data_IF_534575809558
#
_entry.id   IF_534575809558
#
_cell.length_a   1.000
_cell.length_b   1.000
_cell.length_c   1.000
_cell.angle_alpha   90.00
_cell.angle_beta   90.00
_cell.angle_gamma   90.00
#
_symmetry.space_group_name_H-M   'P 1'
#
loop_
_entity.id
_entity.type
_entity.pdbx_description
1 polymer ?
#
# COMPACT_ATOMS: atom_id res chain seq x y z
N UNK A 1 6.11 12.85 -47.09
CA UNK A 1 7.08 12.40 -45.93
C UNK A 1 6.94 12.33 -44.33
N UNK A 2 7.00 14.09 -44.28
CA UNK A 2 7.29 14.88 -43.12
C UNK A 2 6.12 14.77 -42.30
N UNK A 3 4.66 14.85 -42.41
CA UNK A 3 3.67 14.07 -42.13
C UNK A 3 3.52 12.88 -40.66
N UNK A 4 4.19 11.78 -41.06
CA UNK A 4 4.16 10.82 -40.67
C UNK A 4 5.22 10.76 -39.67
N UNK A 5 6.20 11.51 -39.95
CA UNK A 5 7.46 11.70 -39.02
C UNK A 5 6.72 12.61 -38.22
N UNK A 6 6.52 13.39 -37.73
CA UNK A 6 5.75 14.67 -37.01
C UNK A 6 4.56 13.29 -35.73
N UNK A 7 4.25 12.68 -36.62
CA UNK A 7 2.64 11.95 -35.70
C UNK A 7 3.71 10.87 -34.85
N UNK A 8 4.53 10.40 -35.46
CA UNK A 8 5.66 9.44 -34.98
C UNK A 8 6.46 10.39 -33.53
N UNK A 9 6.79 11.48 -34.18
CA UNK A 9 6.90 12.27 -32.76
C UNK A 9 6.50 12.46 -31.60
N UNK A 10 5.26 12.21 -32.18
CA UNK A 10 4.38 13.04 -30.54
C UNK A 10 3.82 11.73 -30.37
N UNK A 11 3.79 10.81 -30.83
CA UNK A 11 2.93 9.53 -30.03
C UNK A 11 3.98 8.79 -29.31
N UNK A 12 5.69 8.52 -29.62
CA UNK A 12 6.64 7.76 -29.14
C UNK A 12 7.82 8.69 -28.74
N UNK A 13 7.62 10.33 -28.85
CA UNK A 13 8.30 10.99 -27.91
C UNK A 13 8.61 11.24 -26.51
N UNK A 14 7.20 10.73 -26.25
CA UNK A 14 7.07 11.07 -24.63
C UNK A 14 7.30 9.47 -24.18
N UNK A 15 6.89 8.47 -24.84
CA UNK A 15 7.45 7.29 -24.55
C UNK A 15 8.96 7.14 -24.41
N UNK A 16 9.97 7.86 -25.72
CA UNK A 16 11.48 7.87 -25.43
C UNK A 16 11.59 8.44 -24.55
N UNK A 17 10.92 9.78 -24.08
CA UNK A 17 11.52 10.84 -23.17
C UNK A 17 11.09 9.99 -22.03
N UNK A 18 10.36 9.15 -21.32
CA UNK A 18 10.04 8.99 -20.50
C UNK A 18 11.02 7.93 -19.95
N UNK A 19 11.76 6.69 -20.88
CA UNK A 19 12.21 5.78 -20.97
C UNK A 19 13.99 6.15 -20.47
N UNK A 20 14.27 7.27 -21.78
CA UNK A 20 15.70 7.96 -21.30
C UNK A 20 15.64 8.70 -20.10
N UNK A 21 14.56 9.40 -19.40
CA UNK A 21 14.61 9.88 -18.29
C UNK A 21 14.88 8.63 -17.07
N UNK A 22 13.99 7.59 -17.42
CA UNK A 22 14.01 6.51 -16.70
C UNK A 22 15.20 5.56 -16.51
N UNK A 23 16.44 5.55 -17.95
CA UNK A 23 17.63 4.85 -17.96
C UNK A 23 18.43 6.33 -17.54
N UNK A 24 18.64 7.65 -17.92
CA UNK A 24 18.97 8.39 -16.80
C UNK A 24 19.17 8.34 -15.37
N UNK A 25 17.63 8.61 -14.86
CA UNK A 25 17.81 8.01 -13.51
C UNK A 25 18.35 6.47 -12.63
N UNK A 26 18.56 5.67 -13.52
CA UNK A 26 18.56 4.56 -13.28
C UNK A 26 20.52 4.24 -13.19
N UNK A 27 20.82 5.79 -14.18
CA UNK A 27 22.38 5.69 -14.04
C UNK A 27 22.77 6.22 -13.14
N UNK A 28 22.50 7.66 -12.86
CA UNK A 28 22.62 8.50 -11.98
C UNK A 28 22.28 7.83 -10.35
N UNK A 29 21.21 6.73 -9.93
CA UNK A 29 21.34 5.59 -8.81
C UNK A 29 22.64 4.87 -9.04
N UNK A 30 23.16 4.16 -10.18
CA UNK A 30 23.96 3.51 -9.92
C UNK A 30 25.62 4.17 -9.84
N UNK A 31 25.64 5.24 -10.35
CA UNK A 31 26.64 6.68 -10.24
C UNK A 31 26.83 6.90 -8.60
N UNK A 32 25.94 6.82 -7.82
CA UNK A 32 25.82 7.18 -6.30
C UNK A 32 26.20 6.31 -5.54
N UNK A 33 26.13 5.23 -6.33
CA UNK A 33 26.20 3.56 -5.43
C UNK A 33 27.72 3.59 -5.45
N UNK A 34 28.28 4.66 -6.96
CA UNK A 34 29.90 4.05 -7.11
C UNK A 34 31.09 5.45 -6.42
N UNK A 35 30.41 6.30 -5.85
CA UNK A 35 30.44 7.45 -5.30
C UNK A 35 31.22 8.14 -4.02
N UNK A 36 30.61 6.83 -3.19
CA UNK A 36 30.63 7.14 -1.55
C UNK A 36 29.10 7.56 -0.60
N UNK A 37 28.22 7.33 -1.86
CA UNK A 37 26.95 6.82 -0.82
C UNK A 37 26.99 5.09 -0.03
N UNK A 38 26.77 5.21 0.82
CA UNK A 38 26.49 4.01 1.24
C UNK A 38 24.87 3.31 0.76
N UNK A 39 24.87 2.78 -0.22
CA UNK A 39 23.60 2.30 -0.74
C UNK A 39 23.69 0.81 -0.14
N UNK A 40 22.85 0.20 1.02
CA UNK A 40 22.19 -1.12 1.44
C UNK A 40 22.33 -1.93 0.48
N UNK A 41 23.19 -2.24 0.12
CA UNK A 41 22.75 -3.38 -0.86
C UNK A 41 21.74 -4.67 -1.64
N UNK A 42 20.96 -4.61 -0.33
CA UNK A 42 19.85 -4.63 -0.56
C UNK A 42 18.43 -3.96 -1.00
N UNK A 43 18.94 -2.73 -0.86
CA UNK A 43 17.84 -1.77 -0.93
C UNK A 43 17.44 -1.57 -2.44
N UNK A 44 15.99 -1.21 -2.88
CA UNK A 44 15.17 -1.34 -4.50
C UNK A 44 15.93 -0.25 -4.72
N UNK A 45 16.30 0.13 -6.22
CA UNK A 45 16.55 1.47 -6.58
C UNK A 45 14.75 2.43 -6.46
N UNK A 46 14.98 3.90 -6.08
CA UNK A 46 14.48 5.05 -5.69
C UNK A 46 13.47 4.76 -6.32
N UNK A 47 13.51 4.84 -7.65
CA UNK A 47 12.40 4.68 -8.68
C UNK A 47 11.50 3.93 -8.47
N UNK A 48 11.91 2.44 -8.16
CA UNK A 48 11.14 1.37 -8.40
C UNK A 48 10.75 1.04 -7.11
N UNK A 49 11.03 1.66 -6.04
CA UNK A 49 10.29 2.04 -4.58
C UNK A 49 9.51 2.86 -4.70
N UNK A 50 9.35 3.76 -5.12
CA UNK A 50 8.62 5.07 -5.29
C UNK A 50 6.66 4.44 -6.35
N UNK A 51 7.61 3.96 -7.58
CA UNK A 51 6.68 3.41 -8.17
C UNK A 51 5.51 2.35 -7.66
N UNK A 52 6.16 1.32 -6.53
CA UNK A 52 5.32 0.28 -5.77
C UNK A 52 4.52 1.36 -4.81
N UNK A 53 5.31 2.22 -4.03
CA UNK A 53 4.59 3.41 -2.75
C UNK A 53 2.95 3.55 -3.36
N UNK A 54 3.66 4.05 -4.65
CA UNK A 54 2.19 4.70 -5.57
C UNK A 54 1.28 3.49 -5.86
N UNK A 55 1.61 2.75 -6.16
CA UNK A 55 0.95 0.95 -6.75
C UNK A 55 0.07 1.04 -5.62
N UNK A 56 0.91 0.82 -4.46
CA UNK A 56 0.47 0.61 -2.94
C UNK A 56 -0.77 1.31 -2.16
N UNK A 57 -0.59 2.43 -2.38
CA UNK A 57 -1.66 3.76 -2.48
C UNK A 57 -2.72 3.77 -2.86
N UNK A 58 -2.62 3.50 -4.43
CA UNK A 58 -3.90 3.41 -5.48
C UNK A 58 -4.50 1.79 -4.98
N UNK A 59 -3.88 0.70 -4.81
CA UNK A 59 -4.80 -0.31 -4.52
C UNK A 59 -4.90 -0.19 -3.48
N UNK A 60 -4.70 0.62 -2.09
CA UNK A 60 -5.99 0.99 -0.68
C UNK A 60 -6.82 1.33 -1.20
N UNK A 61 -6.64 2.82 -1.80
CA UNK A 61 -7.63 3.42 -2.56
C UNK A 61 -9.14 3.16 -3.16
N UNK A 62 -8.61 2.07 -4.68
CA UNK A 62 -9.45 1.64 -5.34
C UNK A 62 -9.79 0.14 -5.42
N UNK A 63 -9.44 -0.72 -4.80
CA UNK A 63 -9.12 -2.52 -4.38
C UNK A 63 -9.96 -2.58 -3.63
N UNK A 64 -10.73 -3.18 -2.90
CA UNK A 64 -11.53 -3.48 -2.28
C UNK A 64 -10.89 -4.49 -1.23
N UNK A 65 -10.04 -5.73 -1.78
CA UNK A 65 -9.01 -6.42 -1.20
C UNK A 65 -8.02 -5.93 -0.23
N UNK A 66 -7.01 -4.81 -1.09
CA UNK A 66 -6.14 -4.19 -0.79
C UNK A 66 -6.62 -3.50 0.97
N UNK A 67 -7.55 -2.92 0.84
CA UNK A 67 -8.39 -1.80 1.70
C UNK A 67 -8.91 -2.80 2.63
N UNK A 68 -9.25 -4.14 2.49
CA UNK A 68 -9.49 -5.20 3.60
C UNK A 68 -8.18 -5.69 4.32
N UNK A 69 -7.55 -5.92 3.61
CA UNK A 69 -6.13 -6.53 4.29
C UNK A 69 -5.77 -5.39 4.82
N UNK A 70 -5.47 -4.28 4.81
CA UNK A 70 -4.76 -2.78 5.26
C UNK A 70 -5.65 -2.50 6.53
N UNK A 71 -7.00 -2.45 6.57
CA UNK A 71 -7.98 -2.36 7.51
C UNK A 71 -7.94 -3.70 8.61
N UNK A 72 -7.94 -5.17 7.66
CA UNK A 72 -8.12 -5.97 9.17
C UNK A 72 -6.82 -5.81 9.86
N UNK A 73 -5.44 -5.55 9.31
CA UNK A 73 -4.37 -5.65 9.83
C UNK A 73 -4.02 -4.83 10.79
N UNK A 74 -5.01 -3.32 11.00
CA UNK A 74 -5.29 -2.45 11.84
C UNK A 74 -5.88 -2.80 12.93
N UNK A 75 -6.99 -3.95 12.47
CA UNK A 75 -7.66 -4.30 13.58
C UNK A 75 -7.28 -4.94 14.71
N UNK A 76 -6.52 -5.75 14.13
CA UNK A 76 -5.63 -7.06 14.69
C UNK A 76 -4.51 -6.40 15.75
N UNK A 77 -3.50 -5.64 15.02
CA UNK A 77 -2.81 -5.21 15.67
C UNK A 77 -2.96 -3.47 16.71
N UNK A 78 -3.65 -2.82 16.10
CA UNK A 78 -4.02 -1.59 17.40
C UNK A 78 -5.11 -1.84 18.03
N UNK A 79 -6.39 -3.12 17.67
CA UNK A 79 -7.31 -3.53 18.75
C UNK A 79 -8.06 -2.39 19.09
N UNK A 80 -8.29 -2.37 20.05
CA UNK A 80 -9.11 -0.84 21.02
C UNK A 80 -7.97 -0.28 21.51
N UNK A 81 -6.68 -0.01 21.00
CA UNK A 81 -5.83 0.51 20.92
C UNK A 81 -4.66 0.35 22.19
N UNK A 82 -3.41 0.81 21.74
CA UNK A 82 -2.31 0.41 22.45
C UNK A 82 -1.62 1.98 23.31
N UNK A 83 -0.95 1.75 24.77
CA UNK A 83 -0.58 2.88 25.34
C UNK A 83 0.56 2.25 26.16
N UNK A 84 1.18 3.82 25.94
CA UNK A 84 3.02 3.49 26.41
C UNK A 84 2.78 3.96 28.03
N UNK A 85 3.25 3.47 29.13
CA UNK A 85 3.56 3.53 30.18
C UNK A 85 4.72 3.87 31.13
N UNK A 86 5.12 4.76 32.29
CA UNK A 86 6.43 4.46 32.60
C UNK A 86 6.01 3.70 34.60
N UNK A 87 6.67 2.66 34.50
CA UNK A 87 6.87 2.81 36.18
C UNK A 87 7.52 3.93 37.12
N UNK A 88 7.99 5.12 36.74
CA UNK A 88 8.73 5.84 36.86
C UNK A 88 7.72 7.37 37.24
N UNK A 89 7.07 7.72 38.29
CA UNK A 89 5.65 8.57 38.21
C UNK A 89 5.81 9.83 37.27
N UNK A 90 7.61 10.70 37.84
CA UNK A 90 7.86 12.01 36.84
C UNK A 90 7.40 11.45 35.34
N UNK A 91 8.03 10.40 34.56
CA UNK A 91 8.08 9.84 33.37
C UNK A 91 6.91 9.73 32.44
N UNK A 92 5.95 9.47 33.74
CA UNK A 92 4.24 8.84 33.59
C UNK A 92 3.81 10.49 33.26
N UNK A 93 3.80 11.26 34.10
CA UNK A 93 3.02 12.57 33.80
C UNK A 93 3.60 13.02 32.60
N UNK A 94 4.97 13.03 32.13
CA UNK A 94 5.47 13.39 30.80
C UNK A 94 4.27 12.74 29.43
N UNK A 95 4.30 11.26 30.01
CA UNK A 95 4.23 10.25 28.81
C UNK A 95 2.06 10.76 28.98
N UNK A 96 1.95 10.67 30.27
CA UNK A 96 0.01 11.41 29.89
C UNK A 96 -0.27 12.90 29.06
N UNK A 97 0.84 13.90 29.48
CA UNK A 97 0.92 15.15 28.49
C UNK A 97 1.08 14.75 27.33
N UNK A 98 2.14 14.25 26.83
CA UNK A 98 2.66 13.81 25.46
C UNK A 98 1.35 13.08 24.56
N UNK A 99 0.89 11.98 25.11
CA UNK A 99 0.02 10.88 24.36
C UNK A 99 -1.15 12.07 24.34
N UNK A 100 -1.95 12.96 25.11
CA UNK A 100 -3.00 13.32 25.14
C UNK A 100 -3.04 14.82 24.72
N UNK A 101 -1.63 15.02 24.49
CA UNK A 101 -1.30 16.72 24.27
C UNK A 101 -2.45 16.94 22.71
N UNK A 102 -3.19 18.20 22.55
CA UNK A 102 -4.34 18.41 21.19
C UNK A 102 -3.01 18.14 20.12
N UNK A 103 -1.98 18.77 20.01
CA UNK A 103 -1.17 18.64 18.53
C UNK A 103 -1.26 17.30 18.30
N UNK A 104 -0.37 16.20 19.61
CA UNK A 104 -0.23 14.72 19.10
C UNK A 104 -1.49 13.94 18.98
N UNK A 105 -2.06 14.12 19.55
CA UNK A 105 -3.46 13.11 19.82
C UNK A 105 -3.01 11.39 19.41
N UNK A 106 -1.89 11.37 19.90
CA UNK A 106 -1.54 9.99 20.02
C UNK A 106 -2.87 8.67 19.17
N UNK A 107 -3.78 8.48 20.58
CA UNK A 107 -5.07 7.29 19.92
C UNK A 107 -5.41 7.64 18.60
N UNK A 108 -5.41 8.48 18.23
CA UNK A 108 -5.88 8.67 16.46
C UNK A 108 -4.94 8.90 15.95
N UNK A 109 -3.77 8.82 16.21
CA UNK A 109 -2.60 8.56 14.77
C UNK A 109 -2.40 7.17 14.89
N UNK A 110 -2.36 5.93 16.00
CA UNK A 110 -2.34 4.31 15.91
C UNK A 110 -2.70 4.25 14.83
N UNK A 111 -3.42 3.89 14.09
CA UNK A 111 -4.42 3.28 13.38
C UNK A 111 -3.56 3.79 11.96
N UNK A 112 -3.93 5.25 11.84
CA UNK A 112 -2.93 5.79 10.41
C UNK A 112 -2.15 5.12 10.46
N UNK A 113 -1.03 5.08 11.58
CA UNK A 113 0.31 4.41 11.62
C UNK A 113 0.49 3.21 11.04
N UNK A 114 -0.07 2.42 11.65
CA UNK A 114 -0.51 1.08 11.06
C UNK A 114 -0.88 0.69 9.73
N UNK A 115 -1.77 1.44 9.51
CA UNK A 115 -2.28 1.59 7.98
C UNK A 115 -1.06 1.97 7.22
N UNK A 116 -0.23 2.64 7.75
CA UNK A 116 0.98 3.76 6.76
C UNK A 116 1.96 2.26 6.77
N UNK A 117 2.26 1.98 7.87
CA UNK A 117 3.61 0.53 7.59
C UNK A 117 3.00 -0.93 6.95
N UNK A 118 1.81 -0.97 7.08
CA UNK A 118 0.94 -2.27 6.33
C UNK A 118 1.15 -1.29 4.99
N UNK A 119 0.84 -0.70 4.56
CA UNK A 119 0.85 -0.13 3.10
C UNK A 119 2.50 0.59 1.98
N UNK A 120 2.82 0.77 3.20
CA UNK A 120 4.21 1.53 2.68
C UNK A 120 5.57 1.20 3.11
N UNK A 121 5.50 0.08 4.22
CA UNK A 121 6.72 -0.90 4.86
C UNK A 121 7.48 -0.19 5.91
N UNK A 122 6.85 1.38 5.62
CA UNK A 122 8.04 2.23 6.21
C UNK A 122 7.04 3.51 7.39
N UNK A 123 7.35 4.10 8.44
CA UNK A 123 6.70 5.28 8.86
C UNK A 123 8.15 6.43 9.05
N UNK A 124 7.92 7.25 8.88
CA UNK A 124 8.78 8.51 9.38
C UNK A 124 8.16 9.78 10.06
N UNK A 125 9.07 10.02 11.32
CA UNK A 125 8.17 10.38 12.48
C UNK A 125 9.11 11.78 12.53
N UNK A 126 8.57 13.08 12.40
CA UNK A 126 9.24 14.09 13.25
C UNK A 126 8.81 14.67 14.72
N UNK A 127 10.03 14.46 15.24
CA UNK A 127 9.48 15.25 16.60
C UNK A 127 10.26 16.41 16.76
N UNK A 128 9.15 17.29 16.80
CA UNK A 128 9.89 18.97 16.60
C UNK A 128 9.72 19.13 18.36
N UNK A 129 10.51 19.07 19.06
CA UNK A 129 10.61 19.71 20.75
C UNK A 129 10.97 21.26 20.74
N UNK A 130 10.03 21.80 21.55
CA UNK A 130 9.75 22.57 22.28
C UNK A 130 10.86 23.16 23.07
N UNK A 131 11.72 24.33 23.24
CA UNK A 131 13.18 24.31 24.06
C UNK A 131 12.32 24.91 25.43
N UNK A 132 10.97 25.76 25.73
CA UNK A 132 10.46 26.34 26.63
C UNK A 132 10.46 25.27 27.52
N UNK A 133 9.94 23.97 27.35
CA UNK A 133 8.52 23.51 28.59
C UNK A 133 9.52 21.71 27.65
N UNK A 134 10.45 21.56 26.87
CA UNK A 134 10.92 20.21 26.60
C UNK A 134 9.66 19.30 25.76
N UNK A 135 8.51 19.41 25.63
CA UNK A 135 7.45 18.84 25.09
C UNK A 135 7.38 18.49 23.30
N UNK A 136 7.55 17.50 23.36
CA UNK A 136 7.84 16.70 21.24
C UNK A 136 6.66 16.81 21.05
N UNK A 137 6.80 17.55 19.73
CA UNK A 137 5.16 17.22 18.61
C UNK A 137 5.24 16.44 17.58
N UNK A 138 4.53 15.76 17.58
CA UNK A 138 4.73 14.12 16.33
C UNK A 138 4.19 14.64 15.34
N UNK A 139 4.96 14.71 14.10
CA UNK A 139 4.33 15.08 12.48
C UNK A 139 4.93 13.76 11.68
N UNK A 140 3.82 13.67 11.01
CA UNK A 140 4.36 12.37 9.52
C UNK A 140 4.74 12.97 8.48
N UNK A 141 5.51 12.70 7.77
CA UNK A 141 6.33 12.36 6.33
C UNK A 141 5.77 10.94 5.65
N UNK A 142 5.58 11.36 4.38
CA UNK A 142 4.79 10.10 3.77
C UNK A 142 6.30 9.39 3.13
N UNK A 143 6.35 8.55 3.01
CA UNK A 143 7.51 7.74 2.96
C UNK A 143 8.26 7.76 1.01
N UNK A 144 6.97 8.07 0.41
CA UNK A 144 7.36 8.66 -1.15
C UNK A 144 8.19 9.82 -1.02
N UNK A 145 8.53 10.60 -0.11
CA UNK A 145 8.91 11.79 -0.36
C UNK A 145 10.45 11.62 0.90
N UNK A 146 10.65 10.81 0.93
CA UNK A 146 12.01 10.30 1.94
C UNK A 146 12.60 9.04 0.66
N UNK A 147 14.16 9.98 -0.44
CA UNK A 147 14.52 9.39 -1.20
C UNK A 147 16.04 8.95 -1.06
N UNK A 148 16.68 9.51 0.06
CA UNK A 148 17.59 8.75 0.68
C UNK A 148 17.66 8.57 2.21
N UNK A 149 18.51 7.59 2.42
CA UNK A 149 18.74 7.71 4.09
C UNK A 149 20.20 7.18 3.94
N UNK A 150 20.60 8.05 4.86
CA UNK A 150 22.21 7.77 5.54
C UNK A 150 22.33 7.24 6.67
N UNK A 151 23.24 6.11 6.75
CA UNK A 151 23.47 5.42 7.54
C UNK A 151 24.91 5.40 8.18
N UNK A 152 25.17 5.41 9.54
CA UNK A 152 27.64 5.35 10.07
C UNK A 152 28.13 4.36 8.75
N UNK A 153 28.95 4.75 8.50
CA UNK A 153 29.91 4.01 8.16
C UNK A 153 30.06 2.63 8.69
N UNK A 154 29.89 1.32 7.75
CA UNK A 154 29.72 -0.04 8.71
C UNK A 154 28.89 -0.29 9.83
N UNK A 155 27.98 0.32 9.91
CA UNK A 155 26.52 -0.01 10.89
C UNK A 155 25.19 0.72 10.24
N UNK A 156 24.30 0.20 9.71
CA UNK A 156 23.16 0.34 8.46
C UNK A 156 22.21 0.64 9.88
N UNK A 157 22.31 0.19 10.76
CA UNK A 157 21.14 0.57 12.15
C UNK A 157 21.36 1.89 12.51
N UNK A 158 22.67 2.37 12.53
CA UNK A 158 22.61 3.38 12.80
C UNK A 158 22.11 3.89 11.79
N UNK A 159 21.23 4.94 11.61
CA UNK A 159 20.58 6.13 10.44
C UNK A 159 21.10 7.79 11.08
N UNK A 160 21.72 8.58 10.16
CA UNK A 160 22.29 9.06 10.77
C UNK A 160 21.48 10.30 10.18
N UNK A 161 20.84 10.36 8.61
CA UNK A 161 19.63 11.32 8.40
C UNK A 161 19.12 10.93 7.27
N UNK A 162 18.19 11.47 6.92
CA UNK A 162 17.10 11.21 5.92
C UNK A 162 16.74 12.44 5.07
N UNK A 163 16.58 12.75 3.81
CA UNK A 163 16.46 13.55 2.76
C UNK A 163 15.13 13.62 2.34
N UNK A 164 14.50 14.78 2.43
CA UNK A 164 13.10 14.84 1.58
C UNK A 164 12.92 15.58 0.67
N UNK A 165 12.26 14.88 -0.20
CA UNK A 165 12.11 15.84 -1.36
C UNK A 165 10.46 16.41 -1.27
N UNK A 166 10.99 17.94 -1.08
CA UNK A 166 9.46 18.91 -0.55
C UNK A 166 9.38 19.48 -1.82
N UNK A 167 9.77 19.65 -3.12
CA UNK A 167 9.60 20.46 -4.19
C UNK A 167 10.41 21.38 -4.38
N UNK A 168 11.34 21.19 -3.84
CA UNK A 168 12.91 22.16 -4.03
C UNK A 168 13.93 21.33 -4.65
N UNK A 169 14.62 22.04 -5.46
CA UNK A 169 15.51 20.99 -6.34
C UNK A 169 16.57 20.79 -5.46
N UNK A 170 16.76 21.17 -3.98
CA UNK A 170 17.99 20.90 -3.10
C UNK A 170 17.16 19.94 -1.78
N UNK A 171 16.08 19.67 -1.69
CA UNK A 171 15.35 19.04 -0.74
C UNK A 171 15.40 19.55 0.78
N UNK A 172 15.34 18.86 1.76
CA UNK A 172 15.38 18.87 2.92
C UNK A 172 15.95 17.97 3.82
N UNK A 173 17.41 18.03 4.47
CA UNK A 173 17.84 16.88 5.40
C UNK A 173 16.99 17.14 6.76
N UNK A 174 16.90 16.01 7.00
CA UNK A 174 16.30 15.62 8.96
C UNK A 174 17.39 15.07 9.41
N UNK A 175 17.68 15.09 10.78
CA UNK A 175 18.84 14.54 11.75
C UNK A 175 18.15 13.27 11.91
N UNK A 176 18.93 11.92 12.03
CA UNK A 176 18.23 10.81 12.40
C UNK A 176 18.84 10.86 13.78
N UNK A 177 18.40 9.53 14.41
CA UNK A 177 18.83 8.72 16.05
C UNK A 177 20.45 8.87 16.04
N UNK A 178 21.30 8.42 15.00
CA UNK A 178 22.60 8.27 14.53
C UNK A 178 23.33 9.39 14.66
N UNK A 179 22.72 11.05 14.65
CA UNK A 179 23.19 12.23 14.35
C UNK A 179 23.82 12.49 15.81
N UNK A 180 24.83 12.75 15.71
CA UNK A 180 25.57 13.26 17.02
C UNK A 180 24.94 14.24 17.58
N UNK A 181 23.61 15.52 16.92
CA UNK A 181 23.30 16.58 17.51
C UNK A 181 21.41 15.55 17.33
N UNK A 182 21.50 14.56 17.69
CA UNK A 182 20.27 14.08 17.70
C UNK A 182 19.25 14.55 19.22
N UNK A 183 19.77 14.48 20.17
CA UNK A 183 18.69 14.88 20.83
C UNK A 183 18.77 16.68 21.19
N UNK A 184 20.14 17.64 21.04
CA UNK A 184 20.19 19.01 20.41
C UNK A 184 19.16 19.48 19.22
N UNK A 185 19.14 18.58 18.68
CA UNK A 185 18.79 19.10 17.15
C UNK A 185 16.93 19.73 17.84
N UNK A 186 16.72 20.78 16.82
CA UNK A 186 15.09 21.47 17.37
C UNK A 186 14.11 20.40 16.47
N UNK A 187 14.68 19.50 15.42
CA UNK A 187 13.74 18.37 15.17
C UNK A 187 14.66 17.65 15.22
N UNK A 188 13.98 16.07 14.72
CA UNK A 188 14.53 14.83 14.92
C UNK A 188 13.81 13.77 13.52
N UNK A 189 14.56 13.23 13.00
CA UNK A 189 13.30 12.07 12.49
C UNK A 189 13.72 10.75 12.86
N UNK A 190 12.41 10.30 13.03
CA UNK A 190 12.62 8.65 13.30
C UNK A 190 11.93 7.47 12.47
N UNK A 191 12.62 6.78 11.83
CA UNK A 191 11.99 5.99 10.77
C UNK A 191 12.01 4.38 11.22
N UNK A 192 10.69 3.86 11.11
CA UNK A 192 10.25 2.85 11.56
C UNK A 192 10.10 2.03 10.52
N UNK A 193 10.30 0.28 10.41
CA UNK A 193 9.91 -0.06 9.09
C UNK A 193 10.09 -1.48 9.00
N UNK A 194 9.22 -2.33 8.44
CA UNK A 194 8.36 -3.76 8.63
C UNK A 194 9.05 -4.28 7.43
N UNK A 195 9.18 -5.75 7.57
CA UNK A 195 9.83 -6.85 6.53
C UNK A 195 11.06 -6.32 5.43
N UNK A 196 11.93 -5.30 6.70
CA UNK A 196 12.99 -4.84 5.90
C UNK A 196 14.40 -6.19 5.84
N UNK A 197 14.75 -6.75 4.77
CA UNK A 197 15.75 -7.65 4.58
C UNK A 197 16.90 -7.17 5.29
N UNK A 198 18.30 -8.39 5.91
CA UNK A 198 19.44 -7.78 6.90
C UNK A 198 19.91 -7.12 5.27
N UNK A 199 20.89 -6.26 5.64
CA UNK A 199 21.58 -5.47 5.08
C UNK A 199 20.72 -4.50 4.02
N UNK A 200 19.55 -4.12 4.29
CA UNK A 200 18.78 -3.23 3.69
C UNK A 200 18.22 -1.55 4.64
N UNK A 201 18.35 -0.78 4.21
CA UNK A 201 17.73 0.57 4.78
C UNK A 201 15.98 0.67 5.18
N UNK A 202 15.82 -0.25 3.61
CA UNK A 202 13.96 0.42 3.26
C UNK A 202 13.18 -0.44 3.81
N UNK A 203 12.24 -0.63 4.27
CA UNK A 203 11.31 -1.65 4.61
C UNK A 203 10.28 -1.45 3.30
N UNK A 204 9.51 -3.31 3.78
CA UNK A 204 8.52 -3.41 2.61
C UNK A 204 7.29 -3.42 2.79
N UNK A 205 6.15 -2.92 2.42
CA UNK A 205 4.87 -2.96 2.34
C UNK A 205 4.30 -4.62 2.47
N UNK A 206 3.22 -4.58 3.33
CA UNK A 206 2.54 -6.22 3.22
C UNK A 206 1.64 -6.27 1.83
N UNK A 207 1.51 -5.03 1.22
CA UNK A 207 0.78 -4.88 0.05
C UNK A 207 1.36 -5.47 -0.96
N UNK A 208 3.04 -4.92 -0.99
CA UNK A 208 4.16 -5.13 -2.17
C UNK A 208 4.09 -6.60 -2.97
N UNK A 209 3.78 -7.64 -2.29
CA UNK A 209 4.06 -9.00 -3.16
C UNK A 209 2.88 -9.05 -3.92
N UNK A 210 1.78 -8.78 -3.15
CA UNK A 210 0.21 -9.28 -3.53
C UNK A 210 -0.60 -8.26 -4.38
N UNK A 211 0.33 -6.75 -5.18
CA UNK A 211 -0.10 -5.60 -5.54
C UNK A 211 -0.28 -6.33 -7.17
N UNK A 212 0.33 -7.17 -7.40
CA UNK A 212 0.59 -7.99 -9.37
C UNK A 212 -0.81 -9.08 -9.50
N UNK A 213 -0.91 -9.85 -8.15
CA UNK A 213 -2.39 -10.24 -8.06
C UNK A 213 -3.50 -9.76 -8.10
N UNK A 214 -3.72 -8.41 -7.07
CA UNK A 214 -4.52 -7.63 -6.92
C UNK A 214 -5.45 -7.29 -8.54
N UNK A 215 -4.12 -6.40 -9.15
CA UNK A 215 -4.10 -6.57 -10.57
C UNK A 215 -4.56 -7.09 -11.30
N UNK A 216 -3.94 -8.52 -11.66
CA UNK A 216 -4.57 -9.46 -12.44
C UNK A 216 -6.20 -9.58 -11.84
N UNK A 217 -6.59 -10.05 -10.65
CA UNK A 217 -7.99 -10.35 -9.95
C UNK A 217 -8.76 -9.15 -10.35
N UNK A 218 -8.62 -7.92 -10.39
CA UNK A 218 -9.33 -6.92 -10.85
C UNK A 218 -9.71 -7.57 -12.61
N UNK A 219 -8.65 -7.25 -13.50
CA UNK A 219 -8.46 -7.29 -14.43
C UNK A 219 -9.77 -8.20 -15.04
N UNK A 220 -9.28 -9.60 -14.66
CA UNK A 220 -10.00 -10.87 -14.85
C UNK A 220 -11.68 -10.65 -14.41
N UNK A 221 -12.06 -9.74 -13.05
CA UNK A 221 -13.28 -9.45 -13.03
C UNK A 221 -13.41 -8.54 -13.78
N UNK A 222 -13.35 -7.56 -14.76
CA UNK A 222 -13.90 -6.40 -15.65
C UNK A 222 -13.83 -7.76 -16.91
N UNK A 223 -12.47 -8.10 -17.20
CA UNK A 223 -13.36 -9.46 -18.73
C UNK A 223 -14.23 -10.03 -18.34
N UNK A 224 -14.86 -11.00 -17.06
CA UNK A 224 -15.81 -11.54 -16.87
C UNK A 224 -17.13 -10.67 -16.70
N UNK A 225 -16.82 -9.42 -16.33
CA UNK A 225 -18.16 -8.36 -16.88
C UNK A 225 -18.46 -8.16 -17.77
N UNK A 226 -17.62 -8.07 -19.06
CA UNK A 226 -17.39 -7.91 -20.24
C UNK A 226 -18.05 -9.24 -21.09
N UNK A 227 -17.36 -10.10 -20.56
CA UNK A 227 -18.33 -11.80 -21.36
C UNK A 227 -19.21 -11.97 -21.14
N UNK A 228 -20.09 -11.64 -19.60
CA UNK A 228 -21.38 -11.82 -19.44
C UNK A 228 -22.70 -10.78 -19.63
N UNK A 229 -22.01 -9.66 -20.52
CA UNK A 229 -22.58 -8.53 -21.48
C UNK A 229 -22.78 -9.18 -22.56
N UNK A 230 -21.69 -9.78 -22.76
CA UNK A 230 -21.92 -10.32 -24.39
C UNK A 230 -23.03 -11.40 -24.50
N UNK A 231 -23.00 -12.36 -23.48
CA UNK A 231 -23.64 -13.33 -23.15
C UNK A 231 -24.98 -13.30 -23.37
N UNK A 232 -25.63 -11.92 -22.50
CA UNK A 232 -26.77 -11.30 -22.62
C UNK A 232 -26.72 -10.62 -23.86
N UNK A 233 -25.96 -10.11 -25.01
CA UNK A 233 -26.58 -9.75 -25.91
C UNK A 233 -27.22 -10.49 -27.19
N UNK A 234 -28.81 -10.28 -27.65
CA UNK A 234 -29.00 -11.34 -28.26
C UNK A 234 -28.13 -10.62 -30.06
N UNK A 235 -27.48 -11.09 -30.88
CA UNK A 235 -27.34 -11.00 -31.98
C UNK A 235 -28.12 -11.55 -32.92
N UNK A 236 -28.79 -10.78 -33.76
CA UNK A 236 -29.34 -11.24 -35.02
C UNK A 236 -29.06 -11.27 -35.77
N UNK A 237 -29.02 -12.65 -36.38
CA UNK A 237 -28.71 -12.95 -37.69
C UNK A 237 -29.60 -13.41 -39.13
N UNK A 238 -29.36 -12.11 -39.55
CA UNK A 238 -30.92 -12.20 -40.72
C UNK A 238 -29.93 -13.12 -41.91
N UNK A 239 -30.17 -13.75 -42.49
CA UNK A 239 -30.44 -15.02 -43.52
C UNK A 239 -30.95 -14.16 -45.24
N UNK A 240 -29.85 -13.83 -45.73
CA UNK A 240 -31.15 -13.74 -46.95
C UNK A 240 -30.57 -14.21 -48.18
N UNK A 241 -31.13 -15.26 -48.74
CA UNK A 241 -31.48 -16.47 -50.05
C UNK A 241 -31.37 -15.99 -51.24
N UNK A 242 -30.40 -15.80 -52.05
CA UNK A 242 -30.57 -15.56 -53.55
C UNK A 242 -30.92 -13.87 -53.62
N UNK A 243 -29.85 -13.12 -52.75
CA UNK A 243 -29.56 -11.57 -52.54
C UNK A 243 -28.70 -11.34 -53.50
N UNK A 244 -28.68 -10.16 -54.44
CA UNK A 244 -27.93 -9.56 -55.32
C UNK A 244 -27.43 -8.84 -54.11
N UNK A 245 -25.93 -7.86 -54.95
CA UNK A 245 -25.23 -7.11 -54.33
C UNK A 245 -25.88 -6.13 -53.77
N UNK A 246 -26.91 -5.17 -54.38
CA UNK A 246 -27.53 -4.44 -53.63
C UNK A 246 -28.42 -4.51 -52.96
N UNK A 247 -28.98 -5.76 -52.67
CA UNK A 247 -30.20 -5.93 -51.87
C UNK A 247 -29.45 -6.67 -50.76
N UNK A 248 -28.41 -7.03 -49.94
CA UNK A 248 -28.03 -6.95 -48.99
C UNK A 248 -27.69 -5.52 -48.65
N UNK A 249 -27.08 -4.96 -49.18
CA UNK A 249 -26.63 -3.52 -48.07
C UNK A 249 -28.06 -2.58 -48.16
N UNK A 250 -29.40 -2.85 -48.79
CA UNK A 250 -30.85 -2.62 -48.69
C UNK A 250 -31.54 -3.29 -47.43
N UNK A 251 -30.99 -4.07 -47.06
CA UNK A 251 -31.27 -4.92 -45.93
C UNK A 251 -30.69 -4.61 -44.92
N UNK A 252 -29.26 -3.99 -44.80
CA UNK A 252 -28.64 -4.11 -43.98
C UNK A 252 -28.76 -2.46 -43.70
N UNK A 253 -29.52 -1.42 -44.20
CA UNK A 253 -29.76 -0.39 -43.87
C UNK A 253 -31.28 -0.45 -42.95
N UNK A 254 -32.15 -0.71 -43.71
CA UNK A 254 -32.82 -1.49 -42.73
C UNK A 254 -33.25 -2.01 -41.24
N UNK A 255 -32.50 -2.54 -41.63
CA UNK A 255 -32.20 -3.52 -39.75
C UNK A 255 -31.01 -2.93 -38.71
N UNK A 256 -30.61 -1.96 -39.34
CA UNK A 256 -29.37 -1.26 -38.73
C UNK A 256 -30.13 -0.71 -37.11
N UNK A 257 -31.47 -0.51 -37.03
CA UNK A 257 -32.09 -0.99 -35.21
C UNK A 257 -32.69 -2.21 -35.14
N UNK A 258 -31.37 -3.24 -34.31
CA UNK A 258 -32.25 -4.25 -33.51
C UNK A 258 -34.05 -4.03 -33.41
N UNK A 259 -35.24 -5.53 -33.65
CA UNK A 259 -36.18 -5.42 -33.57
C UNK A 259 -36.39 -4.76 -31.35
N UNK A 260 -37.35 -4.27 -31.19
CA UNK A 260 -37.84 -3.91 -29.79
C UNK A 260 -38.26 -5.51 -28.97
N UNK A 261 -37.82 -5.60 -27.88
CA UNK A 261 -38.16 -6.69 -26.99
C UNK A 261 -39.54 -6.79 -27.37
N UNK A 262 -40.40 -7.85 -27.50
CA UNK A 262 -41.71 -7.93 -27.98
C UNK A 262 -42.21 -7.74 -29.24
N UNK A 263 -41.50 -7.62 -29.72
CA UNK A 263 -41.88 -6.98 -31.38
C UNK A 263 -42.43 -8.97 -32.50
N UNK A 264 -42.88 -8.84 -33.14
CA UNK A 264 -43.26 -9.69 -34.26
C UNK A 264 -42.35 -9.16 -35.00
N UNK A 265 -41.71 -10.32 -35.59
CA UNK A 265 -40.85 -10.18 -36.60
C UNK A 265 -41.87 -11.46 -37.72
N UNK A 266 -42.14 -10.54 -38.91
CA UNK A 266 -43.28 -10.96 -40.29
C UNK A 266 -41.89 -11.28 -41.23
N UNK A 267 -40.82 -12.25 -41.64
CA UNK A 267 -40.64 -12.50 -42.65
C UNK A 267 -40.67 -13.41 -43.88
N UNK A 268 -40.43 -13.75 -45.28
CA UNK A 268 -40.65 -14.03 -46.55
C UNK A 268 -40.02 -15.33 -46.57
N UNK A 269 -40.03 -16.33 -47.44
CA UNK A 269 -39.46 -17.58 -47.64
C UNK A 269 -37.75 -16.92 -47.92
N UNK A 270 -37.37 -15.79 -48.63
CA UNK A 270 -36.18 -15.07 -48.50
C UNK A 270 -35.28 -15.25 -47.30
N UNK A 271 -36.16 -14.76 -46.24
CA UNK A 271 -34.87 -13.81 -45.04
C UNK A 271 -35.77 -15.24 -44.03
N UNK A 272 -34.78 -15.56 -43.07
CA UNK A 272 -34.25 -16.58 -42.16
C UNK A 272 -33.70 -16.02 -40.95
N UNK A 273 -34.55 -15.48 -40.12
CA UNK A 273 -34.18 -14.42 -38.95
C UNK A 273 -33.87 -15.56 -37.77
N UNK A 274 -32.43 -15.97 -37.46
CA UNK A 274 -31.84 -16.58 -36.38
C UNK A 274 -30.97 -15.57 -34.85
N UNK A 275 -31.50 -16.02 -33.92
CA UNK A 275 -30.94 -15.65 -32.42
C UNK A 275 -29.99 -16.20 -32.56
N UNK A 276 -28.19 -15.58 -32.69
CA UNK A 276 -27.05 -16.36 -32.43
C UNK A 276 -26.83 -16.21 -30.70
N UNK A 277 -26.68 -17.26 -29.98
CA UNK A 277 -25.55 -16.61 -28.61
C UNK A 277 -24.42 -16.68 -28.66
N UNK A 278 -23.47 -16.00 -28.58
CA UNK A 278 -22.28 -16.55 -28.35
C UNK A 278 -21.90 -17.34 -28.00
N UNK A 279 -21.95 -18.97 -28.24
CA UNK A 279 -21.14 -19.31 -27.79
C UNK A 279 -19.98 -19.48 -27.01
N UNK A 280 -19.31 -18.85 -25.84
CA UNK A 280 -18.55 -18.35 -25.15
C UNK A 280 -18.55 -19.61 -23.71
N UNK A 281 -17.86 -20.49 -24.04
CA UNK A 281 -17.62 -21.28 -22.43
C UNK A 281 -16.66 -20.63 -21.32
N UNK A 282 -17.51 -19.94 -20.62
CA UNK A 282 -17.09 -19.37 -19.62
C UNK A 282 -17.21 -20.17 -18.23
N UNK A 283 -17.80 -21.43 -18.48
CA UNK A 283 -18.01 -22.34 -16.70
C UNK A 283 -17.20 -22.39 -15.98
N UNK A 284 -15.52 -22.61 -16.65
CA UNK A 284 -14.33 -22.68 -15.47
C UNK A 284 -13.89 -21.80 -14.71
N UNK A 285 -14.56 -20.42 -14.49
CA UNK A 285 -14.16 -19.17 -13.92
C UNK A 285 -14.13 -19.23 -12.88
N UNK A 286 -14.82 -20.00 -12.02
CA UNK A 286 -14.72 -20.30 -10.77
C UNK A 286 -13.49 -20.50 -9.92
N UNK A 287 -12.87 -21.61 -10.53
CA UNK A 287 -11.52 -22.18 -9.83
C UNK A 287 -10.47 -21.25 -10.07
N UNK A 288 -10.34 -20.70 -11.19
CA UNK A 288 -9.56 -19.75 -11.38
C UNK A 288 -9.81 -18.04 -10.72
N UNK A 289 -10.95 -17.82 -10.63
CA UNK A 289 -10.88 -16.13 -9.65
C UNK A 289 -10.75 -16.92 -8.39
N UNK A 290 -10.75 -18.06 -8.03
CA UNK A 290 -10.83 -18.70 -6.41
C UNK A 290 -9.04 -19.05 -6.40
N UNK A 291 -8.20 -19.47 -7.45
CA UNK A 291 -7.07 -19.33 -7.41
C UNK A 291 -6.24 -18.34 -7.25
N UNK A 292 -6.94 -17.14 -7.63
CA UNK A 292 -5.94 -15.63 -7.71
C UNK A 292 -6.19 -14.94 -6.43
N UNK A 293 -7.25 -15.08 -5.53
CA UNK A 293 -7.32 -14.75 -4.37
C UNK A 293 -7.09 -15.60 -3.40
N UNK A 294 -6.55 -17.25 -3.77
CA UNK A 294 -5.88 -17.68 -2.82
C UNK A 294 -4.35 -16.94 -2.78
N UNK A 295 -3.98 -16.93 -3.57
CA UNK A 295 -2.44 -16.27 -3.93
C UNK A 295 -2.62 -14.97 -3.26
N UNK A 296 -3.68 -13.99 -3.23
CA UNK A 296 -3.64 -12.76 -2.95
C UNK A 296 -3.31 -12.91 -0.90
N UNK A 297 -4.46 -14.06 -0.94
CA UNK A 297 -4.38 -14.31 0.78
C UNK A 297 -3.09 -14.70 1.46
N UNK A 298 -2.76 -16.07 0.71
CA UNK A 298 -1.12 -16.15 1.21
C UNK A 298 -0.28 -15.37 1.12
N UNK A 299 -0.12 -14.39 0.46
CA UNK A 299 0.52 -13.59 0.47
C UNK A 299 0.07 -12.31 1.52
N UNK A 300 -0.73 -12.49 1.82
CA UNK A 300 -1.07 -11.14 3.05
C UNK A 300 -1.38 -11.86 4.33
N UNK A 301 -0.76 -13.25 4.29
CA UNK A 301 -0.78 -14.23 5.43
C UNK A 301 -2.31 -14.26 5.70
N UNK A 302 -3.17 -14.31 5.46
CA UNK A 302 -4.56 -14.42 5.92
C UNK A 302 -5.35 -15.44 5.40
N UNK A 303 -6.44 -15.70 6.20
CA UNK A 303 -6.97 -17.05 5.88
C UNK A 303 -8.05 -16.31 4.52
N UNK A 304 -8.59 -17.11 3.74
CA UNK A 304 -9.45 -16.59 2.56
C UNK A 304 -10.46 -16.36 3.28
N UNK A 305 -11.23 -16.80 4.10
CA UNK A 305 -12.86 -16.59 4.94
C UNK A 305 -12.86 -14.71 5.09
N UNK A 306 -11.34 -14.20 5.62
CA UNK A 306 -11.34 -13.01 6.39
C UNK A 306 -11.35 -12.25 5.10
N UNK A 307 -11.04 -12.53 3.62
CA UNK A 307 -11.11 -11.85 2.72
C UNK A 307 -12.79 -11.54 1.92
N UNK A 308 -13.20 -12.90 2.23
CA UNK A 308 -14.46 -12.74 1.20
C UNK A 308 -15.49 -14.38 1.45
N UNK A 309 -15.03 -14.97 1.34
CA UNK A 309 -15.75 -16.34 1.42
C UNK A 309 -15.98 -16.87 3.06
N UNK A 310 -16.96 -16.84 3.72
CA UNK A 310 -17.68 -17.37 4.61
C UNK A 310 -17.84 -18.75 4.84
N UNK A 311 -18.46 -18.79 3.50
CA UNK A 311 -19.84 -19.97 3.47
C UNK A 311 -19.09 -21.49 3.56
N UNK A 312 -17.78 -21.31 3.42
CA UNK A 312 -17.15 -23.10 3.46
C UNK A 312 -17.06 -23.63 4.31
N UNK A 313 -16.65 -22.64 5.95
CA UNK A 313 -15.76 -23.10 6.68
C UNK A 313 -16.89 -23.26 7.97
N UNK A 314 -16.73 -24.59 8.80
CA UNK A 314 -16.97 -25.15 9.78
C UNK A 314 -16.60 -24.04 10.98
N UNK A 315 -17.16 -24.14 11.88
CA UNK A 315 -16.48 -23.39 13.26
C UNK A 315 -14.88 -23.47 13.58
N UNK A 316 -15.34 -25.11 14.14
CA UNK A 316 -13.73 -25.11 14.75
C UNK A 316 -12.29 -25.21 13.54
N UNK A 317 -13.02 -25.67 12.37
CA UNK A 317 -11.69 -25.77 11.52
C UNK A 317 -11.23 -24.22 11.11
N UNK A 318 -12.81 -23.19 10.86
CA UNK A 318 -12.31 -21.59 10.79
C UNK A 318 -11.34 -21.28 12.07
N UNK A 319 -11.69 -21.47 13.51
CA UNK A 319 -10.44 -21.32 14.69
C UNK A 319 -9.07 -21.63 14.54
N UNK A 320 -9.36 -23.39 13.98
CA UNK A 320 -7.91 -24.03 13.86
C UNK A 320 -7.10 -23.04 12.53
N UNK A 321 -7.80 -22.48 11.26
CA UNK A 321 -7.08 -22.29 10.69
C UNK A 321 -6.97 -20.64 11.12
N UNK A 322 -7.53 -20.00 11.87
CA UNK A 322 -6.88 -18.73 12.96
C UNK A 322 -5.68 -18.39 13.26
N UNK A 323 -5.45 -19.76 13.73
CA UNK A 323 -4.21 -20.09 14.85
C UNK A 323 -3.10 -19.10 14.16
N UNK A 324 -2.33 -19.21 12.89
CA UNK A 324 -1.49 -18.69 12.41
C UNK A 324 -1.33 -17.27 12.34
N UNK A 325 -2.08 -17.11 11.97
CA UNK A 325 -2.62 -15.31 11.68
C UNK A 325 -2.61 -14.84 12.48
N UNK A 326 -3.29 -15.36 13.83
CA UNK A 326 -3.32 -14.47 15.34
C UNK A 326 -1.94 -14.35 15.54
N UNK A 327 -1.54 -15.59 15.66
CA UNK A 327 0.31 -15.55 15.84
C UNK A 327 1.08 -14.17 15.01
N UNK A 328 1.17 -14.29 13.59
CA UNK A 328 1.14 -13.50 12.79
C UNK A 328 1.01 -11.59 13.17
N UNK A 329 -0.43 -11.58 13.67
CA UNK A 329 -0.44 -10.10 14.03
C UNK A 329 -0.52 -9.66 15.21
N UNK A 330 -0.02 -10.88 16.44
CA UNK A 330 0.71 -10.82 17.49
C UNK A 330 2.23 -10.21 17.54
N UNK A 331 2.55 -11.19 16.89
CA UNK A 331 4.19 -10.64 16.56
C UNK A 331 3.70 -9.05 16.10
N UNK A 332 3.13 -8.80 15.04
CA UNK A 332 3.29 -7.52 14.18
C UNK A 332 3.00 -6.25 15.81
N UNK A 333 1.86 -6.63 16.23
CA UNK A 333 1.81 -5.72 17.20
C UNK A 333 2.80 -5.86 18.41
N UNK A 334 3.47 -6.94 18.55
CA UNK A 334 4.67 -6.25 20.13
C UNK A 334 5.71 -5.31 18.95
N UNK A 335 5.92 -5.42 17.82
CA UNK A 335 6.37 -4.53 16.33
C UNK A 335 6.21 -3.03 16.50
N UNK A 336 5.01 -3.48 16.46
CA UNK A 336 3.92 -1.51 16.59
C UNK A 336 4.00 -1.13 17.97
N UNK A 337 4.27 -2.18 19.22
CA UNK A 337 4.00 -1.68 20.79
C UNK A 337 5.95 -0.76 20.85
N UNK A 338 6.47 -1.61 20.50
CA UNK A 338 7.91 -1.73 20.51
C UNK A 338 8.21 0.12 19.86
N UNK A 339 7.59 -0.22 18.75
CA UNK A 339 8.07 0.93 17.84
C UNK A 339 7.62 2.51 18.72
N UNK A 340 6.55 2.40 19.35
CA UNK A 340 5.59 3.56 20.36
C UNK A 340 6.65 3.66 21.46
N UNK A 341 7.22 2.40 22.14
CA UNK A 341 7.86 2.77 23.15
C UNK A 341 9.34 3.46 22.76
N UNK A 342 9.94 3.08 21.81
CA UNK A 342 11.04 4.05 21.50
C UNK A 342 10.67 5.57 20.82
N UNK A 343 9.46 5.40 20.24
CA UNK A 343 8.91 7.14 20.13
C UNK A 343 8.90 7.70 21.17
N UNK A 344 8.21 7.38 22.31
CA UNK A 344 8.08 7.40 23.59
C UNK A 344 9.61 8.07 24.10
N UNK A 345 10.70 6.97 24.43
CA UNK A 345 11.60 6.83 24.75
C UNK A 345 12.42 8.22 24.14
N UNK A 346 12.67 8.58 22.95
CA UNK A 346 12.83 9.71 22.20
C UNK A 346 12.16 11.10 22.59
N UNK A 347 10.99 10.90 22.74
CA UNK A 347 10.36 12.35 23.07
C UNK A 347 11.23 12.66 24.24
N UNK A 348 11.32 11.80 25.48
CA UNK A 348 11.64 11.72 27.02
C UNK A 348 12.90 12.26 27.07
N UNK A 349 13.79 11.79 26.30
CA UNK A 349 15.45 12.06 26.45
C UNK A 349 15.66 13.45 25.63
N UNK A 350 15.10 13.68 24.68
CA UNK A 350 14.82 14.86 24.44
C UNK A 350 14.59 16.24 25.39
N UNK A 351 13.33 15.71 25.62
CA UNK A 351 12.46 16.53 27.09
C UNK A 351 13.92 16.61 28.21
N UNK A 352 14.28 15.95 28.26
CA UNK A 352 15.46 15.74 29.89
C UNK A 352 16.87 16.40 29.05
N UNK A 353 17.00 16.62 27.59
CA UNK A 353 18.69 16.94 27.26
C UNK A 353 18.18 18.51 27.23
N UNK A 354 16.52 19.15 27.06
CA UNK A 354 16.23 20.47 26.81
C UNK A 354 15.82 21.26 28.40
N UNK A 355 16.06 20.19 29.46
CA UNK A 355 15.32 20.76 30.59
C UNK A 355 16.98 20.68 31.17
N UNK A 356 17.70 20.17 30.88
CA UNK A 356 19.76 19.67 31.68
C UNK A 356 19.40 18.70 32.62
N UNK A 357 18.31 17.80 32.30
CA UNK A 357 18.30 16.76 33.23
C UNK A 357 19.13 15.48 33.01
N UNK A 358 19.91 15.07 33.93
CA UNK A 358 20.62 13.73 33.50
C UNK A 358 19.68 12.51 32.68
N UNK A 359 20.34 11.91 31.79
CA UNK A 359 19.74 10.66 31.20
C UNK A 359 19.57 9.25 32.58
N UNK A 360 18.00 8.87 32.17
CA UNK A 360 18.27 7.72 33.36
C UNK A 360 17.46 6.64 32.84
N UNK A 361 16.69 5.70 33.27
CA UNK A 361 16.27 4.41 33.22
C UNK A 361 14.62 5.47 33.09
N UNK A 362 14.13 4.70 32.07
CA UNK A 362 12.81 5.21 31.30
C UNK A 362 12.09 4.42 32.00
N UNK A 363 11.76 2.59 32.72
CA UNK A 363 10.76 2.18 33.25
C UNK A 363 10.01 1.76 32.06
N UNK A 364 9.60 1.90 31.16
CA UNK A 364 8.67 1.58 30.00
C UNK A 364 7.96 0.65 29.53
N UNK A 365 6.83 0.62 29.66
CA UNK A 365 6.39 -0.71 29.18
C UNK A 365 4.72 -0.31 28.59
N UNK A 366 4.35 -1.04 27.86
CA UNK A 366 2.88 -1.04 26.94
C UNK A 366 2.09 -1.70 27.44
N UNK A 367 0.71 -1.50 27.31
CA UNK A 367 -0.67 -2.11 27.16
C UNK A 367 -1.67 -2.09 26.09
N UNK A 368 -2.49 -3.02 26.16
CA UNK A 368 -3.61 -2.52 25.25
C UNK A 368 -4.86 -2.29 26.39
N UNK A 369 -5.45 -0.98 25.82
CA UNK A 369 -6.44 -1.04 26.08
C UNK A 369 -7.78 -1.82 25.81
N UNK A 370 -7.71 -2.00 27.07
CA UNK A 370 -9.65 -3.10 27.91
C UNK A 370 -8.59 -4.27 28.20
N UNK A 371 -7.65 -4.95 27.84
CA UNK A 371 -7.08 -5.94 28.41
C UNK A 371 -6.62 -5.85 29.89
N UNK A 372 -7.59 -6.82 30.57
CA UNK A 372 -7.47 -7.05 32.06
C UNK A 372 -5.73 -7.56 31.73
N UNK A 373 -4.61 -7.45 32.59
CA UNK A 373 -3.29 -7.28 32.91
C UNK A 373 -3.17 -9.14 32.08
N UNK A 374 -2.28 -9.11 31.45
CA UNK A 374 -2.17 -10.81 31.04
C UNK A 374 -0.39 -10.66 32.00
N UNK A 375 -0.34 -11.02 33.36
CA UNK A 375 1.05 -11.46 33.88
C UNK A 375 1.53 -12.63 32.79
N UNK A 376 2.33 -12.24 32.50
CA UNK A 376 3.81 -13.00 32.14
C UNK A 376 4.45 -13.83 33.01
#
# INVERSE_FOLDING_TARGET
>A
MRWRERLAERFFGDIIRSRVEQAVQAVDDRWWVQFGGQAAPQDRPWHDLQGDLADALEAWRANPLAFRIVSLTTDFVVGQGLSVHSRLPRVQEFLDRFWTHRLNRMPLRLERWCDELTRAGELFLVLSTNPADGMSYVREVPAARIDRIEAAPGDLERELRYHELNGSLEGRWWPGPGADDALSAPQLMLHYSINRPVGALRGQGDLAPILPWLRRYKEWLEDRARINRFKGAFLWQVTVRNAGPGVLERKRAQYMRPPAPGSVIVTDETEEWRAVHPAIEAADASPDGRAMRLMVAAGAGIPLHFLAEGESANRATAVEMGAPTFRHYDHRRREFADMLMDLCAWAIRRAQARLGEAEGELGLYWEEAGGGKTDT
#
